data_IF_510902730541
#
_entry.id   IF_510902730541
#
_cell.length_a   1.000
_cell.length_b   1.000
_cell.length_c   1.000
_cell.angle_alpha   90.00
_cell.angle_beta   90.00
_cell.angle_gamma   90.00
#
_symmetry.space_group_name_H-M   'P 1'
#
loop_
_entity.id
_entity.type
_entity.pdbx_description
1 polymer ?
#
# COMPACT_ATOMS: atom_id res chain seq x y z
N UNK A 1 -7.40 -6.82 2.97
CA UNK A 1 -7.55 -5.38 2.61
C UNK A 1 -7.52 -4.32 3.42
N UNK A 2 -8.87 -4.80 4.61
CA UNK A 2 -8.91 -3.66 5.72
C UNK A 2 -7.45 -3.21 6.44
N UNK A 3 -6.91 -3.99 6.85
CA UNK A 3 -5.66 -3.35 7.83
C UNK A 3 -4.81 -2.64 6.88
N UNK A 4 -4.72 -3.38 5.92
CA UNK A 4 -3.82 -1.90 5.11
C UNK A 4 -4.41 -0.74 4.73
N UNK A 5 -5.94 -0.81 4.43
CA UNK A 5 -6.81 0.29 4.69
C UNK A 5 -6.16 1.34 5.80
N UNK A 6 -6.61 0.76 6.80
CA UNK A 6 -6.28 1.63 8.26
C UNK A 6 -5.05 2.15 8.56
N UNK A 7 -3.83 1.00 7.88
CA UNK A 7 -2.48 1.56 7.96
C UNK A 7 -2.59 2.51 6.92
N UNK A 8 -2.79 2.91 5.97
CA UNK A 8 -2.80 4.24 4.80
C UNK A 8 -3.26 4.98 5.05
N UNK A 9 -4.71 5.30 5.78
CA UNK A 9 -5.13 6.10 6.73
C UNK A 9 -3.83 6.83 7.47
N UNK A 10 -3.54 6.14 8.51
CA UNK A 10 -2.39 6.18 10.01
C UNK A 10 -1.47 7.29 9.46
N UNK A 11 -1.22 6.81 7.84
CA UNK A 11 0.59 7.11 7.73
C UNK A 11 0.20 8.80 6.56
N UNK A 12 -0.95 8.84 6.18
CA UNK A 12 -1.88 9.50 4.92
C UNK A 12 -1.11 9.09 3.69
N UNK A 13 -0.76 8.06 3.18
CA UNK A 13 -0.64 7.55 2.17
C UNK A 13 -1.35 5.93 1.50
N UNK A 14 -1.97 6.33 0.60
CA UNK A 14 -2.83 5.52 0.19
C UNK A 14 -2.34 4.71 -0.88
N UNK A 15 -2.54 3.43 -1.03
CA UNK A 15 -1.64 2.03 -2.41
C UNK A 15 -3.19 2.79 -3.28
N UNK A 16 -2.41 2.70 -4.72
CA UNK A 16 -3.52 1.61 -6.09
C UNK A 16 -3.22 0.73 -5.76
N UNK A 17 -4.85 -0.19 -5.80
CA UNK A 17 -5.12 -1.41 -5.86
C UNK A 17 -6.26 -1.81 -6.95
N UNK A 18 -6.56 -2.93 -7.75
CA UNK A 18 -7.64 -3.45 -8.13
C UNK A 18 -7.80 -5.15 -6.92
N UNK A 19 -8.72 -5.26 -7.15
CA UNK A 19 -9.38 -6.59 -6.54
C UNK A 19 -10.56 -8.18 -7.54
N UNK A 20 -9.40 -9.00 -7.20
CA UNK A 20 -10.41 -10.00 -7.78
C UNK A 20 -10.46 -11.08 -7.24
N UNK A 21 -11.73 -11.44 -6.55
CA UNK A 21 -12.29 -12.19 -5.68
C UNK A 21 -10.94 -12.43 -4.97
N UNK A 22 -10.00 -13.18 -4.58
CA UNK A 22 -8.83 -14.06 -4.14
C UNK A 22 -7.34 -13.21 -4.38
N UNK A 23 -7.37 -12.30 -5.30
CA UNK A 23 -6.54 -11.97 -5.66
C UNK A 23 -6.54 -10.24 -5.91
N UNK A 24 -5.36 -9.61 -4.91
CA UNK A 24 -5.20 -8.19 -4.78
C UNK A 24 -3.71 -7.53 -5.55
N UNK A 25 -4.02 -7.04 -6.43
CA UNK A 25 -3.11 -6.38 -6.98
C UNK A 25 -2.54 -5.02 -6.38
N UNK A 26 -1.49 -4.69 -6.20
CA UNK A 26 -1.24 -3.51 -5.46
C UNK A 26 -0.05 -2.86 -6.66
N UNK A 27 -0.14 -1.53 -6.82
CA UNK A 27 1.16 -0.40 -7.09
C UNK A 27 0.96 0.63 -6.18
N UNK A 28 2.27 1.24 -5.59
CA UNK A 28 2.65 1.90 -4.76
C UNK A 28 3.73 3.30 -5.21
N UNK A 29 3.22 4.58 -5.16
CA UNK A 29 4.25 5.41 -5.89
C UNK A 29 3.71 6.84 -4.93
N UNK A 30 4.45 7.22 -4.58
CA UNK A 30 4.26 8.81 -3.63
C UNK A 30 4.31 10.01 -4.80
N UNK A 31 2.87 10.40 -4.81
CA UNK A 31 2.20 11.64 -6.00
C UNK A 31 3.30 12.73 -5.95
N UNK A 32 3.26 13.02 -4.59
CA UNK A 32 4.29 14.41 -4.15
C UNK A 32 5.52 14.36 -4.57
N UNK A 33 6.18 13.56 -4.88
CA UNK A 33 7.40 13.27 -5.34
C UNK A 33 7.70 12.83 -6.62
N UNK A 34 6.94 12.42 -7.53
CA UNK A 34 6.33 11.72 -8.82
C UNK A 34 7.06 10.72 -8.77
N UNK A 35 7.11 10.03 -7.56
CA UNK A 35 7.99 8.23 -8.08
C UNK A 35 7.81 7.83 -6.34
N UNK A 36 8.86 6.83 -6.19
CA UNK A 36 9.13 6.66 -5.22
C UNK A 36 9.83 7.48 -3.95
N UNK A 37 9.43 6.50 -2.70
CA UNK A 37 9.28 7.11 -1.50
C UNK A 37 9.47 6.43 -0.36
N UNK A 38 10.18 6.70 0.52
CA UNK A 38 10.20 5.84 2.03
C UNK A 38 8.73 5.17 2.23
N UNK A 39 7.73 6.10 2.18
CA UNK A 39 6.67 6.24 2.55
C UNK A 39 5.96 4.74 1.58
N UNK A 40 6.37 4.61 0.34
CA UNK A 40 5.91 2.85 -0.56
C UNK A 40 6.40 1.92 -0.01
N UNK A 41 7.83 2.18 0.55
CA UNK A 41 8.56 1.02 0.71
C UNK A 41 8.28 0.56 2.57
N UNK A 42 7.72 1.42 3.28
CA UNK A 42 7.18 1.26 4.56
C UNK A 42 5.91 0.48 4.41
N UNK A 43 4.67 0.92 3.35
CA UNK A 43 3.94 0.11 2.76
C UNK A 43 3.94 -0.78 2.46
N UNK A 44 4.59 -1.25 1.79
CA UNK A 44 5.48 -2.90 0.96
C UNK A 44 5.71 -4.15 2.10
N UNK A 45 6.36 -3.20 2.75
CA UNK A 45 6.75 -4.19 4.21
C UNK A 45 5.56 -4.41 4.89
N UNK A 46 4.68 -3.50 5.61
CA UNK A 46 3.48 -4.05 6.21
C UNK A 46 2.78 -4.62 5.18
N UNK A 47 2.50 -4.17 4.58
CA UNK A 47 1.84 -5.47 3.51
C UNK A 47 2.48 -6.86 3.72
N UNK A 48 3.28 -7.05 3.02
CA UNK A 48 3.95 -8.52 3.14
C UNK A 48 4.11 -9.24 4.78
N UNK A 49 4.54 -8.54 5.46
CA UNK A 49 4.00 -9.27 6.91
C UNK A 49 2.64 -9.54 7.00
N UNK A 50 1.55 -8.72 6.43
CA UNK A 50 0.10 -9.26 6.41
C UNK A 50 -0.54 -10.24 5.40
N UNK A 51 0.78 -10.90 4.41
CA UNK A 51 0.46 -11.25 3.45
C UNK A 51 1.12 -12.84 3.56
N UNK A 52 2.26 -12.62 4.52
CA UNK A 52 2.59 -14.50 5.07
C UNK A 52 1.35 -14.97 6.13
#
# INVERSE_FOLDING_TARGET
>A
MTRCALKAESINHHPKWSNVYNRVAVTLTTHDVGGLSNLDLNMAVFMAELAG
#
